data_IF_776679180400
#
_entry.id   IF_776679180400
#
_cell.length_a   1.000
_cell.length_b   1.000
_cell.length_c   1.000
_cell.angle_alpha   90.00
_cell.angle_beta   90.00
_cell.angle_gamma   90.00
#
_symmetry.space_group_name_H-M   'P 1'
#
loop_
_entity.id
_entity.type
_entity.pdbx_description
1 polymer ?
#
# COMPACT_ATOMS: atom_id res chain seq x y z
N UNK A 1 -0.11 83.91 -9.05
CA UNK A 1 -0.58 82.41 -8.99
C UNK A 1 0.22 81.31 -9.68
N UNK A 2 1.48 80.77 -8.16
CA UNK A 2 2.45 79.76 -9.16
C UNK A 2 1.92 78.11 -9.32
N UNK A 3 1.75 77.65 -10.04
CA UNK A 3 1.23 76.04 -10.47
C UNK A 3 2.31 75.38 -9.85
N UNK A 4 2.40 74.85 -8.20
CA UNK A 4 2.67 73.47 -8.46
C UNK A 4 2.73 72.41 -9.15
N UNK A 5 3.52 72.33 -10.08
CA UNK A 5 3.94 70.50 -10.55
C UNK A 5 4.18 69.18 -9.85
N UNK A 6 3.44 68.69 -9.19
CA UNK A 6 3.61 67.37 -8.45
C UNK A 6 4.39 66.43 -9.74
N UNK A 7 5.75 66.32 -9.51
CA UNK A 7 6.19 65.08 -10.13
C UNK A 7 6.05 63.75 -9.55
N UNK A 8 5.05 63.25 -10.29
CA UNK A 8 4.91 61.38 -9.22
C UNK A 8 5.83 60.88 -10.18
N UNK A 9 6.81 60.58 -8.86
CA UNK A 9 8.44 59.51 -9.24
C UNK A 9 7.20 57.76 -9.68
N UNK A 10 7.32 57.83 -11.04
CA UNK A 10 7.16 56.34 -11.37
C UNK A 10 7.93 55.19 -10.97
N UNK A 11 7.75 55.02 -9.36
CA UNK A 11 8.72 53.32 -9.72
C UNK A 11 9.26 52.54 -10.35
N UNK A 12 10.13 52.55 -11.03
CA UNK A 12 10.26 51.64 -11.93
C UNK A 12 10.13 50.11 -11.18
N UNK A 13 9.08 49.62 -12.13
CA UNK A 13 9.26 48.10 -11.78
C UNK A 13 10.52 47.61 -11.05
N UNK A 14 10.27 46.83 -9.89
CA UNK A 14 11.28 45.96 -9.33
C UNK A 14 11.57 44.65 -10.37
N UNK A 15 12.68 44.23 -11.51
CA UNK A 15 12.77 42.92 -12.18
C UNK A 15 12.77 41.81 -11.42
N UNK A 16 12.89 41.59 -10.19
CA UNK A 16 12.71 40.49 -9.45
C UNK A 16 11.31 40.18 -8.82
N UNK A 17 10.19 41.06 -9.41
CA UNK A 17 8.96 40.91 -8.07
C UNK A 17 8.18 39.47 -8.68
N UNK A 18 8.35 39.19 -10.37
CA UNK A 18 7.72 38.32 -10.68
C UNK A 18 8.54 36.99 -10.18
N UNK A 19 9.59 36.89 -9.76
CA UNK A 19 10.45 35.85 -9.37
C UNK A 19 10.51 35.50 -7.71
N UNK A 20 10.04 36.86 -6.91
CA UNK A 20 9.83 36.85 -5.86
C UNK A 20 8.42 36.37 -5.23
N UNK A 21 7.23 36.77 -6.18
CA UNK A 21 6.35 35.71 -6.51
C UNK A 21 6.38 34.35 -6.71
N UNK A 22 6.78 34.26 -7.37
CA UNK A 22 6.73 32.57 -7.83
C UNK A 22 8.10 31.99 -6.80
N UNK A 23 8.64 32.58 -5.86
CA UNK A 23 9.30 32.33 -4.44
C UNK A 23 8.56 31.74 -3.65
N UNK A 24 7.66 32.89 -3.60
CA UNK A 24 6.68 32.76 -2.41
C UNK A 24 5.13 31.79 -2.45
N UNK A 25 5.09 31.53 -3.73
CA UNK A 25 4.40 30.24 -3.97
C UNK A 25 4.39 28.88 -3.50
N UNK A 26 5.89 28.62 -3.74
CA UNK A 26 6.61 27.41 -3.34
C UNK A 26 7.13 27.60 -1.79
N UNK A 27 6.24 28.42 -1.37
CA UNK A 27 6.31 28.32 0.74
C UNK A 27 5.90 26.87 1.05
N UNK A 28 6.58 26.15 2.04
CA UNK A 28 6.06 25.15 2.64
C UNK A 28 4.86 25.76 3.44
N UNK A 29 3.92 25.04 3.46
CA UNK A 29 2.26 25.34 4.33
C UNK A 29 2.24 24.09 5.34
N UNK A 30 2.51 24.04 6.49
CA UNK A 30 2.39 23.06 7.89
C UNK A 30 0.84 23.05 7.88
N UNK A 31 0.20 21.77 7.87
CA UNK A 31 -1.09 21.15 8.13
C UNK A 31 -1.57 21.10 9.31
N UNK A 32 -0.41 21.06 10.24
CA UNK A 32 -0.47 20.40 11.91
C UNK A 32 -1.15 21.96 12.48
N UNK A 33 -2.07 21.55 13.18
CA UNK A 33 -3.02 22.47 14.04
C UNK A 33 -2.21 22.56 15.43
N UNK A 34 -1.39 23.49 15.47
CA UNK A 34 -0.46 24.21 16.36
C UNK A 34 -1.46 24.88 17.30
N UNK A 35 -2.63 25.45 17.06
CA UNK A 35 -3.64 25.55 17.92
C UNK A 35 -3.92 24.65 19.24
N UNK A 36 -4.33 23.45 18.85
CA UNK A 36 -4.31 22.41 19.51
C UNK A 36 -3.23 22.35 20.85
N UNK A 37 -1.96 22.98 20.56
CA UNK A 37 -1.09 22.38 21.33
C UNK A 37 -0.53 24.13 21.79
N UNK A 38 0.14 24.35 23.34
CA UNK A 38 0.15 25.64 23.75
C UNK A 38 2.05 25.10 23.47
N UNK A 39 2.18 25.70 22.06
CA UNK A 39 3.14 26.02 21.14
C UNK A 39 3.27 27.22 21.13
N UNK A 40 5.03 27.92 21.74
CA UNK A 40 5.15 29.49 21.24
C UNK A 40 5.35 29.40 19.73
N UNK A 41 4.92 31.06 19.80
CA UNK A 41 5.34 31.50 18.02
C UNK A 41 6.85 31.19 17.80
N UNK A 42 7.62 31.07 18.34
CA UNK A 42 9.04 30.80 18.01
C UNK A 42 9.26 29.53 17.59
N UNK A 43 8.76 29.24 18.37
CA UNK A 43 9.05 27.49 18.38
C UNK A 43 8.00 26.67 16.67
N UNK A 44 6.94 27.35 16.48
CA UNK A 44 6.45 27.16 15.52
C UNK A 44 7.21 27.63 14.53
N UNK A 45 7.36 28.68 14.03
CA UNK A 45 8.24 29.11 13.39
C UNK A 45 9.35 28.70 13.11
N UNK A 46 10.02 27.60 14.75
CA UNK A 46 10.89 26.30 14.11
C UNK A 46 10.87 25.67 13.48
N UNK A 47 9.63 24.87 13.95
CA UNK A 47 8.95 23.41 13.49
C UNK A 47 8.32 23.81 12.36
N UNK A 48 7.98 24.73 11.50
CA UNK A 48 7.89 24.77 10.67
C UNK A 48 9.16 24.80 9.55
N UNK A 49 9.85 25.28 9.71
CA UNK A 49 11.12 25.17 8.76
C UNK A 49 11.94 24.11 9.01
N UNK A 50 11.63 23.08 10.04
CA UNK A 50 12.13 21.70 9.91
C UNK A 50 11.44 20.95 9.24
N UNK A 51 10.47 21.41 9.33
CA UNK A 51 9.34 20.72 8.38
C UNK A 51 9.27 20.65 6.27
N UNK A 52 10.13 21.61 6.39
CA UNK A 52 9.82 22.14 4.87
C UNK A 52 11.57 21.61 4.69
N UNK A 53 12.34 21.49 5.43
CA UNK A 53 13.68 20.72 4.99
C UNK A 53 13.64 19.32 4.87
N UNK A 54 12.57 18.86 6.09
CA UNK A 54 12.49 16.85 5.67
C UNK A 54 11.41 16.59 4.37
N UNK A 55 10.82 17.76 4.25
CA UNK A 55 9.76 17.35 2.93
C UNK A 55 10.54 17.73 1.73
N UNK A 56 11.44 18.60 1.52
CA UNK A 56 12.59 19.01 0.93
C UNK A 56 13.80 17.47 0.64
N UNK A 57 14.07 17.33 1.27
CA UNK A 57 15.34 16.00 1.35
C UNK A 57 14.06 14.66 1.29
N UNK A 58 13.22 14.76 1.99
CA UNK A 58 12.31 13.41 1.38
C UNK A 58 12.21 13.24 -0.03
N UNK A 59 11.93 14.53 -0.88
CA UNK A 59 11.42 14.57 -2.41
C UNK A 59 12.80 14.65 -2.98
N UNK A 60 13.42 14.90 -2.66
CA UNK A 60 15.11 14.53 -3.19
C UNK A 60 15.24 13.04 -3.23
N UNK A 61 14.81 12.41 -1.74
CA UNK A 61 15.09 10.76 -1.21
C UNK A 61 14.33 10.37 -2.54
N UNK A 62 12.95 10.35 -2.68
CA UNK A 62 12.51 10.19 -3.83
C UNK A 62 12.73 10.10 -5.33
N UNK A 63 13.02 11.17 -5.69
CA UNK A 63 14.10 11.54 -6.68
C UNK A 63 15.70 10.62 -7.55
N UNK A 64 16.01 10.67 -6.54
CA UNK A 64 17.36 9.64 -5.81
C UNK A 64 17.02 7.60 -6.46
N UNK A 65 15.73 7.67 -5.50
CA UNK A 65 15.48 6.53 -5.23
C UNK A 65 15.12 5.83 -6.71
N UNK A 66 14.10 7.20 -6.94
CA UNK A 66 13.77 6.20 -8.74
C UNK A 66 14.73 6.03 -9.87
N UNK A 67 16.03 6.88 -9.34
CA UNK A 67 16.99 7.19 -10.76
C UNK A 67 17.88 5.58 -10.25
N UNK A 68 18.02 5.39 -9.17
CA UNK A 68 18.53 4.26 -9.02
C UNK A 68 18.03 2.92 -9.02
N UNK A 69 16.48 2.46 -8.96
CA UNK A 69 15.97 1.68 -9.87
C UNK A 69 15.90 1.55 -11.27
N UNK A 70 15.84 3.26 -11.76
CA UNK A 70 16.01 3.14 -13.53
C UNK A 70 17.52 2.34 -13.72
N UNK A 71 18.21 3.63 -13.47
CA UNK A 71 19.46 2.62 -13.32
C UNK A 71 19.82 1.10 -12.94
N UNK A 72 19.49 0.50 -12.65
CA UNK A 72 19.35 -1.09 -12.08
C UNK A 72 18.88 -1.98 -13.11
N UNK A 73 17.38 -0.98 -13.59
CA UNK A 73 16.36 -2.01 -14.51
C UNK A 73 17.32 -1.93 -16.36
N UNK A 74 18.16 -1.01 -16.19
CA UNK A 74 18.88 -0.45 -17.49
C UNK A 74 19.97 -1.43 -17.27
N UNK A 75 20.92 -1.68 -16.16
CA UNK A 75 21.62 -2.90 -16.10
C UNK A 75 21.13 -4.08 -16.47
N UNK A 76 20.35 -4.43 -16.06
CA UNK A 76 19.66 -5.73 -16.02
C UNK A 76 19.32 -6.70 -17.73
N UNK A 77 18.88 -5.36 -18.27
CA UNK A 77 18.50 -5.13 -19.34
C UNK A 77 19.49 -5.21 -20.63
N UNK A 78 20.41 -4.30 -20.20
CA UNK A 78 22.10 -4.52 -20.85
C UNK A 78 22.54 -6.10 -20.59
N UNK A 79 22.32 -6.30 -19.77
CA UNK A 79 23.05 -7.80 -19.28
C UNK A 79 22.07 -9.65 -19.38
N UNK A 80 20.87 -8.83 -20.18
CA UNK A 80 19.71 -10.15 -21.00
C UNK A 80 18.97 -10.59 -19.80
N UNK A 81 18.86 -9.60 -18.73
CA UNK A 81 17.64 -10.40 -17.62
C UNK A 81 17.90 -10.49 -16.21
N UNK A 82 17.30 -10.93 -15.02
CA UNK A 82 16.87 -11.39 -14.14
C UNK A 82 18.36 -12.37 -13.74
N UNK A 83 17.82 -13.21 -14.34
CA UNK A 83 18.57 -14.86 -14.07
C UNK A 83 20.07 -15.27 -14.97
N UNK A 84 20.27 -13.89 -15.84
CA UNK A 84 21.61 -14.06 -16.60
C UNK A 84 22.87 -14.13 -15.16
N UNK A 85 23.66 -14.88 -15.46
CA UNK A 85 24.83 -15.56 -15.05
C UNK A 85 25.53 -13.97 -14.78
N UNK A 86 26.03 -13.15 -15.56
CA UNK A 86 26.56 -11.91 -15.52
C UNK A 86 25.90 -10.98 -14.52
N UNK A 87 24.44 -10.88 -14.82
CA UNK A 87 23.93 -9.26 -14.01
C UNK A 87 24.22 -10.29 -12.55
N UNK A 88 24.02 -11.53 -11.85
CA UNK A 88 23.68 -12.18 -11.13
C UNK A 88 25.28 -11.83 -10.18
N UNK A 89 26.25 -12.09 -11.18
CA UNK A 89 27.87 -11.75 -10.56
C UNK A 89 27.42 -10.05 -10.66
N UNK A 90 27.22 -9.27 -11.64
CA UNK A 90 27.49 -7.81 -11.20
C UNK A 90 26.93 -7.05 -10.00
N UNK A 91 25.66 -7.80 -9.41
CA UNK A 91 25.12 -7.11 -8.24
C UNK A 91 25.84 -7.61 -7.25
N UNK A 92 26.62 -9.14 -7.33
CA UNK A 92 26.84 -9.34 -5.86
C UNK A 92 29.05 -8.70 -5.62
N UNK A 93 29.13 -8.56 -7.40
CA UNK A 93 30.15 -7.68 -7.22
C UNK A 93 30.16 -6.37 -6.69
N UNK A 94 29.13 -5.48 -6.26
CA UNK A 94 28.66 -4.42 -6.22
C UNK A 94 28.23 -4.56 -4.29
N UNK A 95 28.13 -5.53 -3.97
CA UNK A 95 27.70 -6.31 -2.97
C UNK A 95 26.21 -5.63 -2.85
N UNK A 96 25.52 -5.83 -3.46
CA UNK A 96 23.95 -5.70 -3.69
C UNK A 96 23.38 -7.68 -3.34
N UNK A 97 22.51 -7.37 -2.25
CA UNK A 97 21.41 -8.71 -2.08
C UNK A 97 20.59 -8.79 -3.06
N UNK A 98 20.21 -10.18 -3.31
CA UNK A 98 19.26 -10.38 -4.18
C UNK A 98 17.87 -10.14 -3.72
N UNK A 99 17.52 -9.61 -2.28
CA UNK A 99 16.59 -9.36 -2.40
C UNK A 99 16.51 -7.59 -2.15
N UNK A 100 17.43 -6.85 -2.32
CA UNK A 100 17.54 -5.43 -2.54
C UNK A 100 17.28 -5.26 -4.15
N UNK A 101 18.08 -6.02 -4.77
CA UNK A 101 18.00 -6.00 -6.36
C UNK A 101 16.83 -6.37 -6.78
N UNK A 102 15.82 -7.08 -6.24
CA UNK A 102 14.26 -7.25 -6.20
C UNK A 102 13.48 -6.06 -6.16
N UNK A 103 13.98 -6.00 -5.33
CA UNK A 103 13.34 -4.96 -4.22
C UNK A 103 12.86 -3.33 -5.33
N UNK A 104 14.16 -3.33 -5.82
CA UNK A 104 14.36 -2.19 -6.54
C UNK A 104 13.67 -1.67 -7.44
N UNK A 105 13.84 -3.49 -8.25
CA UNK A 105 13.46 -3.66 -9.28
C UNK A 105 11.79 -3.78 -9.55
N UNK A 106 11.31 -4.03 -8.62
CA UNK A 106 9.38 -4.43 -8.05
C UNK A 106 9.15 -2.97 -8.41
N UNK A 107 10.03 -2.01 -7.59
CA UNK A 107 9.63 -0.76 -6.96
C UNK A 107 9.49 0.46 -8.62
N UNK A 108 10.90 -0.26 -9.56
CA UNK A 108 10.97 0.23 -10.57
C UNK A 108 9.32 0.00 -11.55
N UNK A 109 8.70 -0.88 -11.30
CA UNK A 109 7.72 -1.50 -12.40
C UNK A 109 6.57 -0.69 -11.65
N UNK A 110 6.56 -0.12 -10.79
CA UNK A 110 5.45 0.52 -10.21
C UNK A 110 5.74 1.94 -10.52
N UNK A 111 6.89 2.20 -10.35
CA UNK A 111 7.50 3.81 -10.84
C UNK A 111 6.72 3.95 -12.54
N UNK A 112 6.89 2.93 -13.26
CA UNK A 112 6.37 3.12 -14.72
C UNK A 112 4.73 3.02 -14.89
N UNK A 113 4.19 2.37 -14.30
CA UNK A 113 3.07 2.92 -13.94
C UNK A 113 2.22 3.93 -13.56
N UNK A 114 2.73 4.24 -12.61
CA UNK A 114 2.50 5.83 -12.05
C UNK A 114 3.75 6.93 -12.09
N UNK A 115 3.95 7.44 -12.88
CA UNK A 115 4.87 7.99 -13.17
C UNK A 115 5.26 9.82 -12.64
N UNK A 116 3.72 9.98 -12.09
CA UNK A 116 3.42 11.04 -11.96
C UNK A 116 3.55 11.22 -9.90
N UNK A 117 3.47 10.01 -9.66
CA UNK A 117 3.42 9.86 -7.96
C UNK A 117 4.91 9.42 -7.50
N UNK A 118 6.37 9.57 -8.11
CA UNK A 118 7.38 9.18 -7.29
C UNK A 118 6.95 9.38 -5.89
N UNK A 119 6.91 10.12 -5.30
CA UNK A 119 7.19 10.22 -4.22
C UNK A 119 6.20 9.28 -3.22
N UNK A 120 4.99 9.02 -3.91
CA UNK A 120 4.24 7.95 -3.25
C UNK A 120 4.71 6.54 -3.40
N UNK A 121 5.21 6.23 -4.56
CA UNK A 121 5.64 4.62 -4.70
C UNK A 121 7.21 4.73 -3.72
N UNK A 122 7.92 6.02 -3.63
CA UNK A 122 8.86 5.45 -2.76
C UNK A 122 8.29 5.35 -1.16
N UNK A 123 7.46 5.68 -0.79
CA UNK A 123 6.89 5.80 0.69
C UNK A 123 6.46 4.42 0.53
N UNK A 124 5.79 3.49 -0.17
CA UNK A 124 5.74 2.57 0.11
C UNK A 124 6.84 1.36 0.69
N UNK A 125 6.31 0.59 1.63
CA UNK A 125 6.78 -0.49 2.78
C UNK A 125 7.33 -1.90 1.39
N UNK A 126 8.68 -2.08 1.95
CA UNK A 126 8.71 -3.31 1.05
C UNK A 126 7.63 -4.53 1.07
N UNK A 127 6.89 -5.12 2.15
CA UNK A 127 5.84 -6.13 2.07
C UNK A 127 4.85 -5.61 0.89
N UNK A 128 4.67 -3.89 0.87
CA UNK A 128 3.84 -3.35 -0.33
C UNK A 128 4.13 -3.50 -1.49
N UNK A 129 5.07 -2.90 -1.80
CA UNK A 129 5.58 -3.59 -3.17
C UNK A 129 5.65 -4.43 -3.38
N UNK A 130 5.98 -5.53 -2.92
CA UNK A 130 6.01 -7.21 -2.99
C UNK A 130 4.25 -7.67 -3.13
N UNK A 131 3.45 -7.17 -2.50
CA UNK A 131 2.06 -7.51 -2.43
C UNK A 131 1.43 -6.88 -4.11
N UNK A 132 1.86 -5.82 -4.28
CA UNK A 132 1.27 -4.95 -5.92
C UNK A 132 2.10 -5.82 -7.18
N UNK A 133 3.56 -5.99 -6.92
CA UNK A 133 3.97 -6.93 -8.51
C UNK A 133 3.89 -8.05 -8.06
N UNK A 134 2.73 -8.84 -7.22
CA UNK A 134 2.59 -10.19 -7.69
C UNK A 134 2.15 -10.53 -8.79
N UNK A 135 2.37 -11.52 -9.14
CA UNK A 135 2.19 -12.07 -11.03
C UNK A 135 0.35 -12.55 -10.96
N UNK A 136 0.06 -12.96 -9.65
CA UNK A 136 -1.45 -13.04 -9.81
C UNK A 136 -2.33 -12.15 -8.94
N UNK A 137 -2.29 -10.55 -8.88
CA UNK A 137 -2.95 -9.30 -8.83
C UNK A 137 -2.84 -9.06 -10.13
N UNK A 138 -4.15 -8.73 -10.32
CA UNK A 138 -4.96 -8.34 -10.99
C UNK A 138 -4.44 -6.62 -11.40
N UNK A 139 -4.19 -6.51 -12.51
CA UNK A 139 -3.22 -4.93 -13.08
C UNK A 139 -4.40 -3.89 -12.91
N UNK A 140 -5.96 -3.92 -12.79
CA UNK A 140 -6.53 -3.00 -12.54
C UNK A 140 -6.64 -2.53 -11.47
N UNK A 141 -6.83 -3.66 -10.09
CA UNK A 141 -6.55 -3.41 -8.64
C UNK A 141 -5.02 -2.85 -8.27
N UNK A 142 -4.44 -3.03 -8.80
CA UNK A 142 -2.87 -2.41 -8.66
C UNK A 142 -2.93 -0.92 -8.92
N UNK A 143 -3.72 -0.85 -10.32
CA UNK A 143 -4.10 1.25 -10.79
C UNK A 143 -4.98 1.09 -9.56
N UNK A 144 -5.99 1.00 -9.41
CA UNK A 144 -6.89 1.68 -8.44
C UNK A 144 -6.56 1.84 -6.97
N UNK A 145 -5.36 1.03 -6.45
CA UNK A 145 -4.13 1.08 -5.47
C UNK A 145 -3.60 2.30 -5.57
N UNK A 146 -2.66 2.27 -6.82
CA UNK A 146 -1.81 3.33 -6.76
C UNK A 146 -2.47 4.22 -6.98
N UNK A 147 -3.73 5.18 -7.56
CA UNK A 147 -4.49 5.89 -7.77
C UNK A 147 -5.01 6.42 -6.53
N UNK A 148 -5.45 5.83 -5.81
CA UNK A 148 -5.93 5.97 -4.28
C UNK A 148 -4.91 6.27 -3.41
N UNK A 149 -3.70 6.29 -3.96
CA UNK A 149 -2.22 6.14 -2.55
C UNK A 149 -2.50 5.19 -1.28
N UNK A 150 -2.98 4.42 -1.57
CA UNK A 150 -3.21 3.66 -0.43
C UNK A 150 -1.60 3.23 0.12
N UNK A 151 -1.33 3.49 1.37
CA UNK A 151 0.24 3.11 1.56
C UNK A 151 -0.13 1.84 3.13
N UNK A 152 -1.09 1.58 3.72
CA UNK A 152 -1.14 0.31 4.47
C UNK A 152 -0.93 -0.52 4.10
N UNK A 153 -0.58 -1.47 4.34
CA UNK A 153 -0.10 -3.11 3.78
C UNK A 153 -1.35 -3.79 4.11
N UNK A 154 -2.05 -3.88 5.03
CA UNK A 154 -2.96 -4.81 5.57
C UNK A 154 -4.45 -4.01 4.29
N UNK A 155 -4.84 -3.04 4.43
CA UNK A 155 -5.99 -1.78 3.42
C UNK A 155 -5.20 -2.20 1.94
N UNK A 156 -4.10 -2.55 1.88
CA UNK A 156 -3.90 -3.11 0.34
C UNK A 156 -4.61 -4.27 -0.22
N UNK A 157 -3.81 -5.28 1.34
CA UNK A 157 -3.97 -6.92 1.25
C UNK A 157 -5.73 -7.15 1.02
N UNK A 158 -6.22 -6.71 1.69
CA UNK A 158 -7.52 -6.12 1.83
C UNK A 158 -8.46 -5.76 -0.10
N UNK A 159 -7.79 -4.98 0.02
CA UNK A 159 -8.33 -4.49 -1.60
C UNK A 159 -8.44 -5.92 -2.76
N UNK A 160 -6.71 -6.45 -2.31
CA UNK A 160 -6.67 -7.02 -3.56
C UNK A 160 -7.66 -8.37 -2.98
N UNK A 161 -8.02 -8.96 -2.19
CA UNK A 161 -8.47 -9.63 -1.70
C UNK A 161 -9.98 -9.73 -2.00
N UNK A 162 -10.51 -8.75 -2.13
CA UNK A 162 -11.96 -8.20 -2.19
C UNK A 162 -11.74 -8.66 -3.81
N UNK A 163 -10.91 -7.52 -4.66
CA UNK A 163 -11.06 -7.84 -6.37
C UNK A 163 -10.93 -9.01 -7.00
N UNK A 164 -10.20 -10.40 -6.09
CA UNK A 164 -9.79 -11.57 -6.24
C UNK A 164 -11.64 -12.39 -5.63
N UNK A 165 -12.60 -11.80 -4.82
CA UNK A 165 -13.72 -12.19 -4.28
C UNK A 165 -14.79 -11.61 -5.63
N UNK A 166 -14.79 -11.01 -6.17
CA UNK A 166 -15.78 -9.98 -7.12
C UNK A 166 -15.98 -10.94 -8.59
N UNK A 167 -14.20 -11.18 -8.74
CA UNK A 167 -13.98 -11.59 -10.13
C UNK A 167 -14.25 -12.79 -10.17
N UNK A 168 -14.60 -13.90 -9.11
CA UNK A 168 -14.93 -15.27 -9.38
C UNK A 168 -16.51 -15.76 -9.57
N UNK A 169 -16.63 -16.55 -10.69
CA UNK A 169 -18.49 -16.87 -11.07
C UNK A 169 -18.50 -17.89 -9.47
N UNK A 170 -19.72 -18.15 -9.18
CA UNK A 170 -20.04 -19.12 -7.99
C UNK A 170 -18.82 -20.37 -7.80
N UNK A 171 -18.83 -21.15 -9.18
CA UNK A 171 -18.25 -22.02 -9.04
C UNK A 171 -16.33 -22.38 -8.07
N UNK A 172 -16.23 -21.12 -8.13
CA UNK A 172 -14.84 -20.83 -8.03
C UNK A 172 -14.89 -20.52 -6.07
N UNK A 173 -15.87 -20.36 -5.78
CA UNK A 173 -16.04 -19.85 -4.37
C UNK A 173 -15.29 -21.25 -3.55
N UNK A 174 -15.66 -22.40 -3.78
CA UNK A 174 -14.95 -23.57 -3.36
C UNK A 174 -13.38 -23.56 -3.56
N UNK A 175 -13.05 -22.73 -4.23
CA UNK A 175 -11.38 -23.09 -4.69
C UNK A 175 -10.58 -22.06 -3.49
N UNK A 176 -11.55 -21.10 -3.03
CA UNK A 176 -10.69 -20.34 -2.11
C UNK A 176 -10.46 -20.85 -0.84
N UNK A 177 -11.80 -21.39 -0.30
CA UNK A 177 -11.58 -22.08 0.89
C UNK A 177 -10.89 -22.99 0.91
N UNK A 178 -10.70 -23.65 -0.08
CA UNK A 178 -9.81 -24.89 -0.70
C UNK A 178 -8.23 -24.34 -0.50
N UNK A 179 -7.73 -22.90 -0.60
CA UNK A 179 -7.00 -22.44 -0.77
C UNK A 179 -6.21 -22.39 0.77
N UNK A 180 -7.08 -21.35 1.48
CA UNK A 180 -6.77 -21.61 2.88
C UNK A 180 -7.02 -22.88 4.01
N UNK A 181 -7.64 -23.46 3.75
CA UNK A 181 -7.63 -25.11 4.22
C UNK A 181 -6.21 -26.09 3.80
N UNK A 182 -5.77 -25.65 2.09
CA UNK A 182 -4.50 -25.93 1.96
C UNK A 182 -3.30 -25.81 2.40
N UNK A 183 -3.58 -24.36 2.44
CA UNK A 183 -1.89 -23.66 2.75
C UNK A 183 -1.97 -23.93 4.96
N UNK A 184 -3.08 -24.04 5.67
CA UNK A 184 -2.99 -24.37 6.61
C UNK A 184 -2.45 -26.42 6.51
N UNK A 185 -3.18 -26.48 5.82
CA UNK A 185 -2.92 -28.47 5.81
C UNK A 185 -0.91 -28.65 5.58
N UNK A 186 -0.78 -27.49 4.79
CA UNK A 186 0.93 -27.56 4.12
C UNK A 186 1.69 -27.30 5.56
N UNK A 187 1.42 -25.95 6.25
CA UNK A 187 1.65 -25.41 7.34
C UNK A 187 1.91 -27.07 8.41
N UNK A 188 0.93 -27.76 8.43
CA UNK A 188 1.15 -28.46 9.60
C UNK A 188 1.85 -29.45 9.07
N UNK A 189 1.58 -30.14 8.10
CA UNK A 189 2.60 -31.38 6.99
C UNK A 189 4.24 -30.99 7.21
N UNK A 190 4.40 -29.72 6.66
CA UNK A 190 5.41 -28.65 7.09
C UNK A 190 6.25 -29.31 8.46
N UNK A 191 5.34 -28.76 9.50
CA UNK A 191 5.78 -28.71 10.87
C UNK A 191 6.08 -30.26 11.43
N UNK A 192 5.67 -31.08 10.88
CA UNK A 192 5.49 -32.59 11.36
C UNK A 192 6.72 -32.91 10.98
N UNK A 193 6.55 -32.90 9.36
CA UNK A 193 7.99 -33.17 8.66
C UNK A 193 9.53 -32.49 9.34
N UNK A 194 9.33 -31.53 9.97
CA UNK A 194 10.65 -30.63 10.61
C UNK A 194 10.65 -31.23 12.18
N UNK A 195 9.70 -31.86 12.75
CA UNK A 195 9.94 -32.36 13.91
C UNK A 195 10.77 -33.53 14.43
N UNK A 196 11.74 -33.03 15.07
CA UNK A 196 12.81 -33.89 15.48
C UNK A 196 12.57 -34.85 16.45
N UNK A 197 11.76 -34.47 17.07
CA UNK A 197 11.36 -35.42 18.71
C UNK A 197 10.08 -35.77 18.50
N UNK A 198 10.00 -36.32 19.61
CA UNK A 198 8.72 -37.00 20.20
C UNK A 198 7.37 -35.59 20.83
N UNK A 199 8.46 -34.82 21.21
CA UNK A 199 7.92 -33.87 21.90
C UNK A 199 7.14 -32.75 20.97
N UNK A 200 7.81 -32.12 20.26
CA UNK A 200 7.43 -31.75 19.19
C UNK A 200 6.18 -32.23 17.89
N UNK A 201 5.80 -33.59 18.10
CA UNK A 201 5.06 -33.99 17.53
C UNK A 201 3.47 -34.01 18.61
N UNK A 202 3.85 -34.31 19.90
CA UNK A 202 3.01 -33.84 20.42
C UNK A 202 2.39 -32.45 20.67
N UNK A 203 3.39 -31.47 20.24
CA UNK A 203 2.90 -29.95 20.40
C UNK A 203 2.59 -29.84 19.23
N UNK A 204 2.50 -30.56 17.51
CA UNK A 204 1.42 -30.16 16.21
C UNK A 204 0.27 -30.95 16.77
N UNK A 205 0.19 -32.04 17.61
CA UNK A 205 -0.68 -33.00 18.05
C UNK A 205 -2.06 -31.82 18.46
N UNK A 206 -1.50 -30.88 19.68
CA UNK A 206 -2.33 -30.64 20.69
C UNK A 206 -2.75 -29.13 19.82
N UNK A 207 -2.11 -28.38 18.81
CA UNK A 207 -2.13 -27.26 17.94
C UNK A 207 -3.08 -27.59 17.16
N UNK A 208 -3.10 -28.75 16.79
CA UNK A 208 -4.61 -29.10 15.74
C UNK A 208 -5.42 -29.66 16.33
N UNK A 209 -5.19 -30.10 17.62
CA UNK A 209 -6.82 -30.27 18.27
C UNK A 209 -7.24 -29.13 18.83
N UNK A 210 -6.45 -28.20 19.11
CA UNK A 210 -7.10 -26.61 19.26
C UNK A 210 -7.95 -25.69 17.88
N UNK A 211 -7.02 -26.26 16.56
CA UNK A 211 -7.56 -25.93 15.82
C UNK A 211 -8.82 -26.00 15.16
N UNK A 212 -9.37 -27.88 15.58
CA UNK A 212 -10.87 -28.51 15.38
C UNK A 212 -11.42 -27.91 16.51
N UNK A 213 -11.12 -27.56 17.24
CA UNK A 213 -11.87 -27.25 18.33
C UNK A 213 -12.80 -26.10 17.99
N UNK A 214 -12.18 -24.67 17.22
CA UNK A 214 -12.44 -23.74 16.98
C UNK A 214 -13.21 -23.59 15.82
N UNK A 215 -12.82 -24.27 15.03
CA UNK A 215 -13.78 -24.87 13.66
C UNK A 215 -14.97 -25.45 13.96
N UNK A 216 -15.19 -25.95 14.93
CA UNK A 216 -16.11 -26.62 15.46
C UNK A 216 -17.14 -25.77 15.99
N UNK A 217 -16.86 -24.59 16.82
CA UNK A 217 -16.90 -23.09 17.07
C UNK A 217 -17.64 -22.60 16.07
N UNK A 218 -16.73 -22.54 15.40
CA UNK A 218 -17.56 -21.87 14.15
C UNK A 218 -18.53 -22.10 13.47
N UNK A 219 -18.50 -23.41 12.97
CA UNK A 219 -19.59 -24.21 12.45
C UNK A 219 -20.80 -23.88 12.98
N UNK A 220 -21.21 -24.13 14.18
CA UNK A 220 -22.10 -23.94 15.07
C UNK A 220 -22.97 -22.26 15.19
N UNK A 221 -21.72 -21.24 14.71
CA UNK A 221 -22.50 -20.25 14.87
C UNK A 221 -22.71 -19.90 13.31
N UNK A 222 -22.60 -20.28 12.70
CA UNK A 222 -22.67 -20.25 10.67
C UNK A 222 -24.43 -21.01 11.10
N UNK A 223 -24.32 -22.36 11.89
CA UNK A 223 -25.81 -22.94 11.95
C UNK A 223 -27.08 -22.17 12.64
N UNK A 224 -26.04 -21.32 13.60
CA UNK A 224 -27.63 -20.56 14.47
C UNK A 224 -27.87 -19.19 13.65
N UNK A 225 -26.77 -18.50 12.56
CA UNK A 225 -26.89 -17.68 12.07
C UNK A 225 -28.05 -18.00 10.50
N UNK A 226 -27.73 -19.15 10.26
CA UNK A 226 -28.82 -19.77 9.09
C UNK A 226 -30.31 -19.72 9.70
N UNK A 227 -30.49 -20.33 10.75
CA UNK A 227 -31.87 -20.77 11.24
C UNK A 227 -32.33 -19.02 11.97
N UNK A 228 -31.39 -18.10 11.84
CA UNK A 228 -32.09 -17.13 12.43
C UNK A 228 -32.54 -16.22 11.10
N UNK A 229 -31.63 -15.98 9.72
CA UNK A 229 -32.27 -15.47 9.00
C UNK A 229 -33.66 -16.81 8.05
N UNK A 230 -33.47 -18.08 8.04
CA UNK A 230 -34.73 -18.39 7.81
C UNK A 230 -36.30 -18.09 8.46
N UNK A 231 -35.83 -17.66 10.31
CA UNK A 231 -36.42 -17.29 10.92
C UNK A 231 -37.17 -16.06 10.29
N UNK A 232 -36.52 -15.09 9.63
CA UNK A 232 -36.71 -13.66 9.56
C UNK A 232 -37.26 -13.64 8.21
N UNK A 233 -36.99 -14.41 7.04
CA UNK A 233 -37.62 -14.91 6.11
C UNK A 233 -39.39 -15.16 6.01
N UNK A 234 -39.42 -15.88 7.16
CA UNK A 234 -40.39 -16.87 7.46
C UNK A 234 -41.88 -15.56 7.98
N UNK A 235 -41.16 -15.09 8.40
CA UNK A 235 -42.22 -13.95 9.18
C UNK A 235 -42.38 -12.38 7.81
N UNK A 236 -41.60 -12.30 6.85
CA UNK A 236 -42.09 -11.68 6.03
C UNK A 236 -43.09 -11.70 4.64
N UNK A 237 -43.40 -12.91 4.79
CA UNK A 237 -45.05 -13.32 3.77
C UNK A 237 -45.96 -13.00 4.31
N UNK A 238 -46.51 -11.43 3.63
CA UNK A 238 -47.76 -11.04 3.63
C UNK A 238 -48.84 -12.09 3.82
N UNK A 239 -49.40 -12.36 4.32
CA UNK A 239 -51.02 -12.54 4.46
C UNK A 239 -51.57 -12.85 3.69
N UNK A 240 -51.88 -13.23 2.63
CA UNK A 240 -52.50 -13.14 1.23
C UNK A 240 -54.21 -12.44 2.00
N UNK A 241 -54.41 -11.92 1.02
CA UNK A 241 -56.01 -11.04 1.02
C UNK A 241 -56.57 -12.38 0.23
N UNK A 242 -57.88 -12.70 1.37
CA UNK A 242 -58.85 -13.44 0.86
C UNK A 242 -59.80 -12.44 0.52
N UNK A 243 -60.11 -12.37 -0.79
CA UNK A 243 -61.24 -11.41 -0.92
C UNK A 243 -62.57 -12.63 -1.54
N UNK A 244 -63.32 -12.34 -0.88
CA UNK A 244 -64.10 -13.09 -0.92
C UNK A 244 -65.18 -12.31 -2.41
N UNK A 245 -65.18 -12.85 -3.15
CA UNK A 245 -66.89 -12.64 -4.16
C UNK A 245 -67.08 -13.76 -5.11
#
# INVERSE_FOLDING_TARGET
MSKKVIKTDKKKPDPFADMKELLNQNTYQSTFDFGTFEIGEEDKKYIIQREEVIFDNFKTFSKTLYEICKALYEIKMKMKGDDSASFVAWYKHNKLSKDKVSELLKRYELFIQVPDKIEYVSSLSIPAVKALTKKEVDIGVVDDILRLEIKNIDDINQKILEATLVEEPEEKKDKITNSFSLKTIKFFKKKIKKSASLSDLIEAKKDIQVLKKHLQELEKEIELKEKEKENENNLTLPAGDKDEN
#
